data_IF_994025556019
#
_entry.id   IF_994025556019
#
_cell.length_a   1.000
_cell.length_b   1.000
_cell.length_c   1.000
_cell.angle_alpha   90.00
_cell.angle_beta   90.00
_cell.angle_gamma   90.00
#
_symmetry.space_group_name_H-M   'P 1'
#
loop_
_entity.id
_entity.type
_entity.pdbx_description
1 polymer ?
#
# COMPACT_ATOMS: atom_id res chain seq x y z
N UNK A 1 22.45 21.50 22.40
CA UNK A 1 23.19 21.86 21.46
C UNK A 1 24.97 21.47 21.34
N UNK A 2 24.97 19.96 21.61
CA UNK A 2 26.21 19.41 21.76
C UNK A 2 25.78 17.33 21.11
N UNK A 3 24.53 17.22 21.00
CA UNK A 3 24.17 16.22 20.05
C UNK A 3 24.44 16.28 18.65
N UNK A 4 24.75 17.68 18.14
CA UNK A 4 24.84 18.25 16.57
C UNK A 4 26.28 18.18 16.11
N UNK A 5 27.03 17.70 17.35
CA UNK A 5 28.72 17.56 17.37
C UNK A 5 29.19 16.14 17.17
N UNK A 6 28.51 14.83 17.27
CA UNK A 6 28.80 13.72 17.24
C UNK A 6 28.82 13.33 16.24
N UNK A 7 27.95 13.47 15.26
CA UNK A 7 27.42 12.84 14.09
C UNK A 7 28.26 13.47 12.48
N UNK A 8 29.16 14.69 12.99
CA UNK A 8 30.22 15.04 12.44
C UNK A 8 31.27 14.19 12.38
N UNK A 9 31.73 13.72 12.98
CA UNK A 9 32.70 12.90 13.23
C UNK A 9 32.99 11.46 13.01
N UNK A 10 32.44 10.79 12.36
CA UNK A 10 32.36 9.21 11.46
C UNK A 10 32.09 9.48 10.01
N UNK A 11 32.53 10.36 9.40
CA UNK A 11 32.51 10.48 7.56
C UNK A 11 33.67 10.14 7.48
N UNK A 12 34.98 8.75 7.25
CA UNK A 12 35.85 8.96 7.35
C UNK A 12 35.68 7.82 5.93
N UNK A 13 35.43 8.96 4.75
CA UNK A 13 35.60 9.07 3.04
C UNK A 13 34.65 10.09 2.58
N UNK A 14 35.56 11.18 1.77
CA UNK A 14 34.39 11.94 0.99
C UNK A 14 33.70 11.09 0.12
N UNK A 15 32.52 11.26 -0.07
CA UNK A 15 31.26 10.38 -0.64
C UNK A 15 30.89 10.90 -2.19
N UNK A 16 31.86 10.19 -2.97
CA UNK A 16 31.70 10.82 -4.24
C UNK A 16 30.53 11.46 -5.17
N UNK A 17 30.95 12.08 -6.17
CA UNK A 17 29.86 13.09 -6.59
C UNK A 17 28.70 12.18 -7.02
N UNK A 18 28.91 11.11 -7.74
CA UNK A 18 27.57 10.32 -7.89
C UNK A 18 26.66 9.88 -7.01
N UNK A 19 27.72 9.35 -5.71
CA UNK A 19 26.76 8.95 -4.35
C UNK A 19 25.95 10.12 -3.82
N UNK A 20 26.51 11.26 -3.84
CA UNK A 20 25.98 12.65 -3.22
C UNK A 20 24.33 12.31 -4.37
N UNK A 21 24.67 12.52 -5.61
CA UNK A 21 23.65 12.60 -6.32
C UNK A 21 22.78 11.80 -6.11
N UNK A 22 22.53 10.18 -6.01
CA UNK A 22 22.05 9.22 -6.25
C UNK A 22 20.96 9.60 -4.40
N UNK A 23 21.52 9.94 -3.29
CA UNK A 23 21.01 10.70 -2.35
C UNK A 23 20.04 11.43 -2.34
N UNK A 24 20.27 12.93 -3.10
CA UNK A 24 19.57 13.55 -3.54
C UNK A 24 18.08 13.42 -4.61
N UNK A 25 18.62 12.40 -5.51
CA UNK A 25 17.70 12.17 -6.34
C UNK A 25 16.61 11.31 -5.37
N UNK A 26 16.61 10.29 -4.53
CA UNK A 26 15.95 9.86 -3.54
C UNK A 26 15.11 10.54 -2.66
N UNK A 27 15.90 11.46 -1.66
CA UNK A 27 15.43 12.34 -0.97
C UNK A 27 14.47 13.07 -1.74
N UNK A 28 14.39 13.85 -2.98
CA UNK A 28 13.62 14.44 -3.67
C UNK A 28 12.24 13.56 -4.10
N UNK A 29 12.55 12.30 -4.24
CA UNK A 29 11.52 11.30 -4.60
C UNK A 29 10.44 11.25 -3.35
N UNK A 30 11.51 10.43 -2.34
CA UNK A 30 10.48 10.77 -0.92
C UNK A 30 10.05 11.65 -0.75
N UNK A 31 10.24 13.21 -0.73
CA UNK A 31 9.96 14.50 -0.65
C UNK A 31 8.02 14.56 -1.62
N UNK A 32 8.55 14.24 -3.03
CA UNK A 32 7.59 14.49 -3.67
C UNK A 32 6.01 13.70 -3.11
N UNK A 33 6.68 12.34 -3.13
CA UNK A 33 5.56 11.35 -2.64
C UNK A 33 5.14 11.81 -1.29
N UNK A 34 5.76 12.07 -0.20
CA UNK A 34 5.30 12.20 0.98
C UNK A 34 4.06 13.86 0.78
N UNK A 35 4.45 15.10 0.02
CA UNK A 35 3.45 16.01 -0.81
C UNK A 35 2.51 15.46 -1.37
N UNK A 36 2.34 14.15 -2.41
CA UNK A 36 1.31 13.57 -2.97
C UNK A 36 0.02 12.73 -1.95
N UNK A 37 0.54 12.46 -0.75
CA UNK A 37 -0.45 11.95 -0.05
C UNK A 37 -0.76 12.83 0.77
N UNK A 38 -0.08 14.10 1.60
CA UNK A 38 -0.75 15.02 2.11
C UNK A 38 -1.79 15.68 1.07
N UNK A 39 -1.39 15.97 -0.26
CA UNK A 39 -2.32 16.32 -1.26
C UNK A 39 -3.56 15.38 -1.00
N UNK A 40 -3.52 14.25 -1.42
CA UNK A 40 -4.63 13.08 -2.01
C UNK A 40 -5.11 13.44 -0.46
N UNK A 41 -4.99 13.45 1.02
CA UNK A 41 -5.77 13.20 1.98
C UNK A 41 -6.56 14.84 1.92
N UNK A 42 -6.33 15.88 1.40
CA UNK A 42 -6.82 17.30 1.40
C UNK A 42 -7.84 17.30 0.06
N UNK A 43 -8.30 15.50 -1.01
CA UNK A 43 -8.78 15.68 -1.84
C UNK A 43 -8.12 16.62 -2.85
N UNK A 44 -6.95 17.11 -3.19
CA UNK A 44 -6.56 17.81 -3.90
C UNK A 44 -5.75 17.10 -4.79
N UNK A 45 -6.67 16.17 -5.80
CA UNK A 45 -5.99 14.96 -6.74
C UNK A 45 -5.25 15.12 -7.63
N UNK A 46 -5.33 16.46 -8.20
CA UNK A 46 -4.67 17.25 -9.03
C UNK A 46 -3.20 17.10 -8.98
N UNK A 47 -3.13 17.84 -8.28
CA UNK A 47 -1.89 17.98 -7.14
C UNK A 47 -0.91 16.71 -6.95
N UNK A 48 -1.89 16.08 -6.25
CA UNK A 48 -1.49 14.93 -5.81
C UNK A 48 -0.61 14.04 -6.92
N UNK A 49 -1.39 13.88 -8.15
CA UNK A 49 -0.95 12.94 -9.06
C UNK A 49 0.43 13.94 -10.00
N UNK A 50 0.44 15.07 -9.75
CA UNK A 50 1.80 15.73 -10.23
C UNK A 50 2.89 15.39 -9.06
N UNK A 51 3.00 15.60 -8.05
CA UNK A 51 3.86 15.18 -7.16
C UNK A 51 4.04 13.92 -7.14
N UNK A 52 3.24 12.43 -7.18
CA UNK A 52 3.49 11.35 -7.47
C UNK A 52 4.07 11.16 -8.52
N UNK A 53 3.97 11.77 -9.55
CA UNK A 53 4.59 11.64 -11.20
C UNK A 53 5.93 11.97 -11.00
N UNK A 54 6.25 13.29 -10.04
CA UNK A 54 7.71 13.91 -9.84
C UNK A 54 8.43 12.77 -9.30
N UNK A 55 7.97 12.22 -7.94
CA UNK A 55 8.51 11.23 -7.16
C UNK A 55 8.79 10.28 -8.06
N UNK A 56 8.21 9.05 -8.74
CA UNK A 56 8.63 8.42 -9.84
C UNK A 56 9.38 8.74 -10.92
N UNK A 57 9.31 9.83 -11.35
CA UNK A 57 10.56 10.38 -12.37
C UNK A 57 11.98 9.97 -11.84
N UNK A 58 11.79 10.88 -10.60
CA UNK A 58 12.83 10.70 -9.94
C UNK A 58 13.46 9.25 -9.47
N UNK A 59 12.50 8.48 -8.67
CA UNK A 59 13.04 6.50 -9.17
C UNK A 59 13.19 6.04 -10.08
N UNK A 60 13.16 6.47 -10.95
CA UNK A 60 13.30 6.36 -12.24
C UNK A 60 14.76 6.43 -13.10
N UNK A 61 14.90 7.71 -12.68
CA UNK A 61 16.14 8.28 -12.66
C UNK A 61 17.09 7.29 -11.82
N UNK A 62 17.21 8.00 -10.51
CA UNK A 62 17.63 7.12 -9.53
C UNK A 62 18.25 5.72 -10.29
N UNK A 63 17.17 4.62 -10.42
CA UNK A 63 17.32 3.27 -11.17
C UNK A 63 18.07 3.14 -11.92
N UNK A 64 17.88 4.11 -13.37
CA UNK A 64 19.13 4.45 -14.40
C UNK A 64 20.15 4.67 -13.98
N UNK A 65 20.74 5.84 -12.87
CA UNK A 65 22.26 6.05 -12.79
C UNK A 65 22.82 5.09 -11.57
N UNK A 66 22.03 4.47 -10.44
CA UNK A 66 22.71 3.55 -9.78
C UNK A 66 23.40 2.38 -10.72
N UNK A 67 22.86 1.87 -11.56
CA UNK A 67 23.35 0.60 -12.60
C UNK A 67 24.35 1.00 -13.98
N UNK A 68 24.01 2.12 -14.25
CA UNK A 68 24.98 2.59 -15.42
C UNK A 68 26.59 2.71 -14.70
N UNK A 69 27.58 2.06 -15.18
CA UNK A 69 29.33 2.14 -14.74
C UNK A 69 29.12 3.56 -15.06
N UNK A 70 30.32 3.85 -14.27
CA UNK A 70 30.87 5.45 -14.93
C UNK A 70 31.65 5.69 -15.74
N UNK A 71 31.93 4.61 -16.24
CA UNK A 71 33.30 4.69 -17.67
C UNK A 71 32.41 4.44 -19.26
N UNK A 72 31.33 4.63 -18.85
CA UNK A 72 29.45 4.48 -19.99
C UNK A 72 28.94 5.91 -19.79
N UNK A 73 29.77 7.02 -19.36
CA UNK A 73 28.87 8.12 -18.89
C UNK A 73 29.30 8.68 -20.47
N UNK A 74 28.86 9.47 -21.03
CA UNK A 74 29.19 10.21 -22.17
C UNK A 74 29.18 11.69 -21.77
N UNK A 75 30.30 12.53 -21.78
CA UNK A 75 31.19 13.47 -21.00
C UNK A 75 30.16 14.88 -21.05
N UNK A 76 28.86 14.70 -21.69
CA UNK A 76 27.96 15.84 -21.76
C UNK A 76 27.21 15.78 -20.30
N UNK A 77 26.79 14.63 -19.97
CA UNK A 77 26.20 15.02 -18.31
C UNK A 77 27.22 15.29 -17.13
N UNK A 78 28.54 15.13 -17.38
CA UNK A 78 29.17 14.67 -16.30
C UNK A 78 30.14 16.26 -16.41
N UNK A 79 30.20 17.34 -17.66
CA UNK A 79 30.52 18.69 -17.27
C UNK A 79 29.73 19.98 -16.90
N UNK A 80 28.76 19.56 -16.34
CA UNK A 80 27.96 20.51 -15.44
C UNK A 80 28.58 19.90 -13.99
N UNK A 81 29.22 19.23 -13.61
CA UNK A 81 29.52 18.04 -12.11
C UNK A 81 29.61 19.00 -10.97
N UNK A 82 30.23 20.45 -11.09
CA UNK A 82 30.32 21.21 -9.62
C UNK A 82 28.91 21.62 -9.55
N UNK A 83 28.16 21.90 -10.08
CA UNK A 83 26.81 22.83 -10.19
C UNK A 83 25.78 21.91 -10.11
N UNK A 84 25.45 21.15 -10.59
CA UNK A 84 24.28 19.99 -10.17
C UNK A 84 24.09 19.53 -8.94
N UNK A 85 25.34 19.17 -7.95
CA UNK A 85 24.76 18.57 -6.76
C UNK A 85 23.81 19.70 -6.16
N UNK A 86 24.66 21.26 -6.50
CA UNK A 86 24.80 22.35 -5.68
C UNK A 86 22.87 22.90 -6.05
N UNK A 87 22.71 22.78 -7.73
CA UNK A 87 20.96 22.91 -7.80
C UNK A 87 20.18 21.86 -7.79
N UNK A 88 20.67 20.96 -7.09
CA UNK A 88 20.09 19.73 -6.93
C UNK A 88 19.73 20.33 -5.12
N UNK A 89 20.83 20.11 -4.38
CA UNK A 89 20.53 20.58 -2.90
C UNK A 89 19.61 22.02 -2.79
N UNK A 90 19.67 22.60 -3.44
CA UNK A 90 18.65 23.96 -3.57
C UNK A 90 17.34 23.47 -3.92
N UNK A 91 17.28 22.76 -5.06
CA UNK A 91 15.78 22.22 -5.20
C UNK A 91 15.48 21.27 -3.81
N UNK A 92 15.68 20.57 -3.37
CA UNK A 92 15.60 19.64 -2.26
C UNK A 92 14.96 20.76 -1.28
N UNK A 93 15.98 21.52 -0.72
CA UNK A 93 15.57 22.78 0.35
C UNK A 93 13.91 23.14 -0.02
N UNK A 94 13.63 23.57 -1.40
CA UNK A 94 13.15 24.59 -1.77
C UNK A 94 11.67 23.46 -1.76
N UNK A 95 12.08 21.87 -2.14
CA UNK A 95 10.72 20.58 -1.93
C UNK A 95 10.73 20.93 -0.10
N UNK A 96 11.97 20.81 1.01
CA UNK A 96 11.41 20.58 2.09
C UNK A 96 10.82 21.78 2.66
N UNK A 97 10.71 23.13 2.33
CA UNK A 97 10.10 24.82 2.38
C UNK A 97 8.71 24.49 1.83
N UNK A 98 8.41 23.77 0.60
CA UNK A 98 7.15 23.64 0.07
C UNK A 98 6.24 22.43 0.95
N UNK A 99 7.13 21.32 1.63
CA UNK A 99 6.52 20.34 2.20
C UNK A 99 6.11 21.06 3.57
N UNK A 100 7.01 21.86 4.10
CA UNK A 100 6.36 22.37 5.41
C UNK A 100 5.41 23.18 5.27
N UNK A 101 5.46 24.25 4.12
CA UNK A 101 4.46 25.28 3.71
C UNK A 101 3.26 24.92 3.86
N UNK A 102 3.08 23.83 3.35
CA UNK A 102 1.42 22.82 2.71
C UNK A 102 1.01 22.16 3.77
N UNK A 103 2.07 21.62 5.30
CA UNK A 103 1.63 21.48 6.24
C UNK A 103 1.51 22.13 7.54
N UNK A 104 2.31 23.13 7.49
CA UNK A 104 2.88 23.85 9.01
C UNK A 104 3.75 24.03 9.36
N UNK A 105 3.64 24.33 10.92
CA UNK A 105 5.04 24.18 11.32
C UNK A 105 5.39 22.67 12.40
N UNK A 106 5.03 21.73 12.07
CA UNK A 106 5.51 20.31 12.24
C UNK A 106 6.51 19.89 11.61
N UNK A 107 7.29 18.18 11.77
CA UNK A 107 8.11 17.31 11.37
C UNK A 107 7.24 16.82 10.67
N UNK A 108 8.06 16.12 9.67
CA UNK A 108 7.47 15.57 8.93
C UNK A 108 6.41 14.09 9.19
N UNK A 109 7.09 13.81 10.59
CA UNK A 109 6.14 12.70 11.45
C UNK A 109 4.95 13.01 12.25
N UNK A 110 4.94 14.87 12.25
CA UNK A 110 3.93 15.42 13.02
C UNK A 110 2.97 15.11 12.00
N UNK A 111 3.63 15.71 10.87
CA UNK A 111 2.84 15.91 9.28
C UNK A 111 1.79 14.50 8.68
N UNK A 112 3.00 13.29 9.08
CA UNK A 112 2.32 12.11 8.99
C UNK A 112 0.78 11.77 9.44
N UNK A 113 1.36 11.90 10.98
CA UNK A 113 -0.12 11.52 12.30
C UNK A 113 -1.28 12.13 11.75
N UNK A 114 -0.53 13.41 11.55
CA UNK A 114 -1.65 14.86 11.45
C UNK A 114 -2.97 14.20 9.65
N UNK A 115 -1.72 13.71 8.70
CA UNK A 115 -2.54 13.36 7.42
C UNK A 115 -3.40 11.88 8.06
N UNK A 116 -2.94 10.85 8.77
CA UNK A 116 -3.73 9.92 9.33
C UNK A 116 -4.18 10.43 10.00
N UNK A 117 -4.48 11.29 10.77
CA UNK A 117 -5.67 11.96 11.74
C UNK A 117 -6.46 13.03 10.75
N UNK A 118 -6.41 13.36 9.80
CA UNK A 118 -7.55 13.78 9.09
C UNK A 118 -8.28 12.62 8.41
N UNK A 119 -7.30 11.41 7.77
CA UNK A 119 -8.06 10.35 6.86
C UNK A 119 -8.66 9.84 8.03
N UNK A 120 -8.57 9.14 9.27
CA UNK A 120 -9.46 8.83 10.01
C UNK A 120 -10.43 9.48 10.28
N UNK A 121 -10.18 11.28 10.67
CA UNK A 121 -11.59 12.35 11.01
C UNK A 121 -12.74 11.80 9.69
N UNK A 122 -12.06 11.75 8.72
CA UNK A 122 -12.92 12.36 7.41
C UNK A 122 -13.63 10.80 6.75
N UNK A 123 -12.52 10.02 7.03
CA UNK A 123 -13.01 8.84 6.02
C UNK A 123 -13.43 7.83 7.52
N UNK A 124 -14.89 7.47 7.82
CA UNK A 124 -15.19 6.79 8.86
C UNK A 124 -14.55 5.81 7.67
N UNK A 125 -14.16 4.72 8.36
CA UNK A 125 -13.29 3.54 7.60
C UNK A 125 -14.62 2.41 7.01
N UNK A 126 -14.87 2.57 6.39
CA UNK A 126 -15.85 1.68 5.25
C UNK A 126 -15.01 0.57 5.41
N UNK A 127 -15.69 -0.64 5.28
CA UNK A 127 -14.76 -2.11 5.50
C UNK A 127 -14.16 -1.85 4.58
N UNK A 128 -14.17 -1.39 3.09
CA UNK A 128 -13.53 -0.91 1.59
C UNK A 128 -11.99 -0.36 2.18
N UNK A 129 -11.81 0.28 3.24
CA UNK A 129 -10.70 1.25 3.21
C UNK A 129 -9.91 0.60 4.62
N UNK A 130 -9.80 -0.60 4.65
CA UNK A 130 -8.93 -0.95 5.97
C UNK A 130 -7.75 -1.47 5.79
N UNK A 131 -7.35 -1.90 4.37
CA UNK A 131 -6.29 -1.94 3.78
C UNK A 131 -5.37 -0.55 3.22
N UNK A 132 -5.72 0.33 3.79
CA UNK A 132 -4.83 1.65 3.92
C UNK A 132 -4.24 1.26 4.82
N UNK A 133 -4.09 0.93 6.42
CA UNK A 133 -3.35 1.12 7.38
C UNK A 133 -1.74 0.93 7.27
N UNK A 134 -1.56 0.25 6.45
CA UNK A 134 0.28 0.19 6.02
C UNK A 134 0.46 1.08 4.56
N UNK A 135 0.08 2.21 5.12
CA UNK A 135 0.53 3.55 4.44
C UNK A 135 1.71 3.62 4.13
N UNK A 136 1.78 3.54 2.48
CA UNK A 136 3.24 4.05 1.97
C UNK A 136 4.18 5.00 2.61
N UNK A 137 3.35 5.77 3.14
CA UNK A 137 3.89 7.19 4.04
C UNK A 137 5.36 6.72 4.78
N UNK A 138 4.89 5.81 6.00
CA UNK A 138 5.82 5.14 7.11
C UNK A 138 7.00 4.38 6.24
N UNK A 139 6.70 3.71 5.26
CA UNK A 139 7.67 3.02 4.13
C UNK A 139 8.29 3.63 3.69
N UNK A 140 8.36 5.02 3.43
CA UNK A 140 9.00 5.93 2.49
C UNK A 140 10.13 6.39 3.50
N UNK A 141 9.54 6.71 4.59
CA UNK A 141 10.22 7.37 5.51
C UNK A 141 11.45 6.90 6.36
N UNK A 142 11.32 6.00 6.65
CA UNK A 142 12.35 5.27 7.38
C UNK A 142 13.30 4.29 7.14
N UNK A 143 13.24 4.28 5.93
CA UNK A 143 13.71 2.56 5.38
C UNK A 143 15.26 2.65 4.94
N UNK A 144 15.06 3.95 4.29
CA UNK A 144 16.62 4.04 2.70
C UNK A 144 17.47 5.46 3.20
N UNK A 145 17.49 6.28 3.71
CA UNK A 145 17.85 7.35 3.37
C UNK A 145 19.40 6.99 4.28
N UNK A 146 19.55 6.06 5.24
CA UNK A 146 20.95 5.85 5.85
C UNK A 146 21.28 4.58 5.95
N UNK A 147 20.90 3.74 5.27
CA UNK A 147 21.64 2.12 4.89
C UNK A 147 21.87 2.12 3.45
N UNK A 148 22.60 2.93 2.84
CA UNK A 148 22.71 2.89 1.32
C UNK A 148 24.04 1.81 1.21
N UNK A 149 24.12 1.18 2.39
CA UNK A 149 25.91 0.11 2.05
C UNK A 149 25.23 -1.23 0.86
N UNK A 150 23.91 -1.41 1.15
CA UNK A 150 23.33 -2.40 0.40
C UNK A 150 23.18 -2.09 -1.28
N UNK A 151 23.49 -2.97 -2.21
CA UNK A 151 23.05 -2.38 -3.78
C UNK A 151 21.90 -1.47 -3.44
N UNK A 152 21.60 -0.54 -3.94
CA UNK A 152 20.73 0.23 -3.61
C UNK A 152 19.80 0.76 -4.95
N UNK A 153 20.34 0.08 -5.92
CA UNK A 153 19.54 0.16 -6.93
C UNK A 153 18.01 -0.75 -7.13
N UNK A 154 18.40 -1.86 -6.28
CA UNK A 154 17.22 -2.91 -5.95
C UNK A 154 16.46 -2.92 -5.50
N UNK A 155 16.51 -1.55 -3.97
CA UNK A 155 15.67 -1.60 -3.14
C UNK A 155 14.92 -0.47 -3.34
N UNK A 156 15.30 0.73 -4.59
CA UNK A 156 13.91 2.03 -4.54
C UNK A 156 13.21 1.48 -5.80
N UNK A 157 13.11 -0.08 -6.18
CA UNK A 157 11.82 -0.96 -6.98
C UNK A 157 10.95 -0.80 -5.81
N UNK A 158 11.02 -0.80 -4.56
CA UNK A 158 9.85 -1.34 -3.80
C UNK A 158 8.82 0.30 -3.56
N UNK A 159 10.40 1.42 -3.33
CA UNK A 159 9.62 2.97 -3.44
C UNK A 159 8.93 3.29 -4.29
N UNK A 160 9.37 2.74 -5.58
CA UNK A 160 8.65 3.09 -7.27
C UNK A 160 7.25 2.39 -7.37
N UNK A 161 7.12 1.04 -6.62
CA UNK A 161 5.67 0.68 -6.70
C UNK A 161 4.84 0.88 -5.48
N UNK A 162 5.39 1.64 -4.56
CA UNK A 162 4.59 2.47 -3.71
C UNK A 162 4.08 4.20 -4.04
N UNK A 163 5.17 4.46 -4.72
CA UNK A 163 4.60 5.70 -5.56
C UNK A 163 3.63 5.11 -7.00
N UNK A 164 3.94 4.20 -7.44
CA UNK A 164 2.64 3.88 -8.35
C UNK A 164 0.96 3.06 -7.91
N UNK A 165 1.51 2.49 -6.90
CA UNK A 165 0.19 2.31 -5.97
C UNK A 165 -0.58 3.42 -5.55
N UNK A 166 0.14 4.70 -5.34
CA UNK A 166 -0.19 5.95 -4.61
C UNK A 166 -1.14 6.54 -5.92
N UNK A 167 -0.37 6.67 -7.11
CA UNK A 167 -1.26 6.88 -8.00
C UNK A 167 -2.23 6.72 -8.79
N UNK A 168 -2.69 5.19 -8.42
CA UNK A 168 -3.75 4.67 -8.24
C UNK A 168 -4.97 4.62 -7.71
N UNK A 169 -4.60 5.13 -6.65
CA UNK A 169 -5.63 5.34 -5.34
C UNK A 169 -6.00 7.01 -6.30
N UNK A 170 -5.17 7.38 -7.04
CA UNK A 170 -5.54 8.96 -7.17
C UNK A 170 -6.43 8.69 -8.22
N UNK A 171 -6.18 7.82 -9.26
CA UNK A 171 -7.08 7.43 -10.27
C UNK A 171 -8.17 6.80 -9.67
N UNK A 172 -8.47 5.80 -8.51
CA UNK A 172 -9.52 5.42 -8.57
C UNK A 172 -10.61 6.64 -7.64
N UNK A 173 -9.78 7.29 -7.11
CA UNK A 173 -10.77 9.03 -6.21
C UNK A 173 -11.91 9.65 -7.56
N UNK A 174 -10.87 9.34 -8.66
CA UNK A 174 -11.35 10.33 -9.54
C UNK A 174 -11.90 9.25 -10.72
N UNK A 175 -12.53 8.56 -10.18
CA UNK A 175 -13.42 7.46 -11.04
C UNK A 175 -12.65 6.57 -12.64
N UNK A 176 -11.33 7.15 -12.21
CA UNK A 176 -10.78 6.18 -13.31
C UNK A 176 -10.37 4.80 -13.08
N UNK A 177 -10.92 4.54 -13.26
CA UNK A 177 -10.97 2.36 -12.86
C UNK A 177 -10.30 1.76 -13.86
N UNK A 178 -9.65 1.90 -15.19
CA UNK A 178 -8.80 1.56 -16.01
C UNK A 178 -7.39 1.80 -16.04
N UNK A 179 -7.51 3.01 -15.86
CA UNK A 179 -6.29 3.80 -15.59
C UNK A 179 -5.28 3.26 -13.87
N UNK A 180 -6.26 3.34 -13.34
CA UNK A 180 -5.78 3.01 -11.50
C UNK A 180 -5.38 1.23 -11.73
N UNK A 181 -5.88 0.21 -12.33
CA UNK A 181 -5.19 -1.21 -12.86
C UNK A 181 -4.18 -1.23 -13.73
N UNK A 182 -4.02 -0.53 -14.73
CA UNK A 182 -2.72 0.13 -15.39
C UNK A 182 -1.63 -0.06 -14.15
N UNK A 183 -1.77 1.04 -13.94
CA UNK A 183 -0.82 1.86 -12.98
C UNK A 183 -0.31 0.34 -11.77
N UNK A 184 -1.58 -0.30 -11.34
CA UNK A 184 -1.38 -1.56 -10.20
C UNK A 184 -0.55 -2.42 -10.49
N UNK A 185 -1.03 -2.67 -11.91
CA UNK A 185 -0.22 -3.53 -12.61
C UNK A 185 1.57 -3.66 -13.30
N UNK A 186 1.77 -1.98 -12.68
CA UNK A 186 3.04 -1.56 -13.38
C UNK A 186 3.90 -1.53 -11.58
N UNK A 187 3.13 -1.02 -10.86
CA UNK A 187 3.60 -1.24 -9.15
C UNK A 187 3.98 -2.83 -8.86
N UNK A 188 3.14 -4.26 -9.48
CA UNK A 188 3.53 -5.18 -9.25
C UNK A 188 4.52 -5.75 -10.05
N UNK A 189 4.56 -5.41 -11.04
CA UNK A 189 5.71 -5.20 -12.01
C UNK A 189 7.24 -4.89 -11.24
N UNK A 190 7.21 -3.81 -10.95
CA UNK A 190 8.24 -3.24 -10.07
C UNK A 190 8.62 -3.83 -8.43
N UNK A 191 7.72 -4.68 -7.84
CA UNK A 191 7.58 -5.27 -7.16
C UNK A 191 8.36 -6.85 -6.88
N UNK A 192 7.71 -7.64 -9.11
CA UNK A 192 8.70 -8.84 -9.03
C UNK A 192 9.80 -8.49 -9.29
N UNK A 193 10.00 -7.84 -9.58
CA UNK A 193 12.10 -7.41 -10.21
C UNK A 193 12.28 -6.88 -9.00
N UNK A 194 11.76 -6.69 -7.56
CA UNK A 194 12.42 -6.00 -6.43
C UNK A 194 12.96 -7.39 -5.96
N UNK A 195 14.21 -6.92 -4.86
CA UNK A 195 15.18 -8.03 -4.24
C UNK A 195 13.70 -9.04 -3.38
N UNK A 196 13.78 -10.24 -3.53
CA UNK A 196 12.71 -11.03 -2.99
C UNK A 196 12.50 -10.82 -1.37
N UNK A 197 13.76 -10.42 -0.56
CA UNK A 197 13.86 -9.99 0.86
C UNK A 197 13.98 -8.87 1.22
N UNK A 198 13.23 -7.90 -0.08
CA UNK A 198 12.63 -6.71 0.35
C UNK A 198 11.57 -6.70 1.66
N UNK A 199 12.53 -5.83 2.13
CA UNK A 199 10.78 -5.50 3.74
C UNK A 199 9.97 -4.71 2.49
N UNK A 200 8.40 -5.11 3.24
CA UNK A 200 7.44 -4.62 2.91
C UNK A 200 6.18 -5.01 1.63
N UNK A 201 7.65 -6.22 0.88
CA UNK A 201 7.20 -6.55 -0.45
C UNK A 201 5.99 -7.19 -0.45
N UNK A 202 5.58 -8.45 0.26
CA UNK A 202 4.46 -9.18 0.46
C UNK A 202 2.86 -8.10 0.59
N UNK A 203 2.94 -7.13 1.87
CA UNK A 203 2.28 -6.23 2.16
C UNK A 203 1.77 -5.28 1.23
N UNK A 204 2.77 -4.51 0.23
CA UNK A 204 2.43 -3.79 -0.71
C UNK A 204 1.70 -4.91 -1.45
N UNK A 205 2.26 -6.34 -1.64
CA UNK A 205 1.68 -7.02 -2.91
C UNK A 205 0.60 -7.28 -2.54
N UNK A 206 0.34 -7.30 -1.34
CA UNK A 206 -1.37 -8.07 -0.49
C UNK A 206 -2.19 -6.56 -1.13
N UNK A 207 -1.79 -5.38 -0.78
CA UNK A 207 -3.03 -4.07 -1.12
C UNK A 207 -3.09 -3.81 -2.35
N UNK A 208 -1.86 -3.81 -3.28
CA UNK A 208 -2.47 -4.11 -5.04
C UNK A 208 -3.25 -4.93 -5.02
N UNK A 209 -3.08 -6.45 -5.00
CA UNK A 209 -4.40 -7.61 -5.05
C UNK A 209 -5.58 -6.96 -4.73
N UNK A 210 -5.59 -6.35 -3.67
CA UNK A 210 -6.86 -6.58 -2.61
C UNK A 210 -7.59 -5.11 -3.81
N UNK A 211 -6.70 -4.09 -3.87
CA UNK A 211 -7.40 -3.05 -4.31
C UNK A 211 -7.69 -3.69 -6.20
N UNK A 212 -6.55 -4.15 -6.94
CA UNK A 212 -7.44 -4.75 -7.90
C UNK A 212 -8.59 -5.80 -7.78
N UNK A 213 -8.78 -6.56 -7.21
CA UNK A 213 -10.01 -7.08 -6.35
C UNK A 213 -11.17 -6.49 -6.73
N UNK A 214 -10.65 -5.46 -5.68
CA UNK A 214 -12.28 -4.65 -5.54
C UNK A 214 -13.04 -3.65 -6.90
N UNK A 215 -11.80 -3.62 -7.55
CA UNK A 215 -12.04 -2.42 -8.86
C UNK A 215 -12.86 -3.78 -9.84
N UNK A 216 -12.32 -5.00 -9.81
CA UNK A 216 -12.82 -6.14 -10.68
C UNK A 216 -14.03 -6.42 -10.02
N UNK A 217 -14.49 -6.63 -8.96
CA UNK A 217 -15.99 -6.51 -7.88
C UNK A 217 -16.70 -5.78 -8.60
N UNK A 218 -16.39 -4.64 -8.32
CA UNK A 218 -17.48 -3.28 -8.71
C UNK A 218 -17.78 -3.53 -10.35
N UNK A 219 -16.80 -3.65 -10.90
CA UNK A 219 -16.67 -3.77 -12.43
C UNK A 219 -18.05 -5.51 -12.84
N UNK A 220 -18.17 -6.60 -11.62
CA UNK A 220 -18.83 -7.41 -12.07
C UNK A 220 -17.91 -8.39 -12.70
N UNK A 221 -16.29 -8.28 -12.78
CA UNK A 221 -15.57 -9.98 -13.01
C UNK A 221 -15.33 -10.12 -11.65
N UNK A 222 -16.28 -10.95 -11.31
CA UNK A 222 -15.76 -11.62 -10.17
C UNK A 222 -15.08 -12.86 -9.97
N UNK A 223 -14.62 -13.60 -11.27
CA UNK A 223 -14.01 -14.09 -12.01
C UNK A 223 -12.31 -13.62 -11.48
N UNK A 224 -11.70 -12.49 -11.98
CA UNK A 224 -10.47 -11.81 -11.65
C UNK A 224 -10.69 -11.05 -10.10
N UNK A 225 -12.10 -10.68 -9.67
CA UNK A 225 -12.04 -10.19 -8.24
C UNK A 225 -11.25 -11.48 -7.44
N UNK A 226 -12.06 -12.61 -7.34
CA UNK A 226 -11.51 -13.97 -6.84
C UNK A 226 -10.37 -13.82 -7.08
N UNK A 227 -9.42 -14.36 -7.82
CA UNK A 227 -8.06 -14.80 -8.88
C UNK A 227 -7.38 -13.24 -7.76
N UNK A 228 -7.92 -11.92 -7.93
CA UNK A 228 -7.10 -10.89 -7.31
C UNK A 228 -6.83 -10.92 -5.33
N UNK A 229 -8.40 -11.41 -4.95
CA UNK A 229 -8.54 -11.77 -3.61
C UNK A 229 -7.73 -13.00 -3.08
N UNK A 230 -7.38 -13.86 -3.43
CA UNK A 230 -6.69 -15.50 -3.44
C UNK A 230 -5.45 -14.79 -3.40
N UNK A 231 -4.51 -14.05 -4.00
CA UNK A 231 -3.24 -13.87 -3.94
C UNK A 231 -2.98 -13.16 -3.01
N UNK A 232 -3.91 -11.84 -2.50
CA UNK A 232 -4.17 -10.90 -1.76
C UNK A 232 -3.92 -11.98 -0.51
N UNK A 233 -4.54 -12.88 -0.02
CA UNK A 233 -4.68 -13.77 1.10
C UNK A 233 -3.48 -14.59 0.99
N UNK A 234 -3.03 -15.18 0.02
CA UNK A 234 -1.74 -15.81 0.41
C UNK A 234 -0.40 -14.93 0.63
N UNK A 235 -0.54 -13.66 0.39
CA UNK A 235 0.61 -12.72 0.85
C UNK A 235 0.19 -12.29 2.12
N UNK A 236 -0.67 -11.88 2.50
CA UNK A 236 -1.06 -12.06 3.78
C UNK A 236 -1.07 -12.39 4.78
N UNK A 237 -1.33 -13.76 4.80
CA UNK A 237 -1.29 -15.09 5.27
C UNK A 237 0.48 -15.69 5.74
N UNK A 238 0.97 -15.43 4.75
CA UNK A 238 2.47 -15.87 4.86
C UNK A 238 3.38 -14.50 5.92
N UNK A 239 2.86 -13.33 6.18
CA UNK A 239 3.40 -12.66 7.08
C UNK A 239 2.61 -12.69 8.31
N UNK A 240 1.28 -13.07 8.50
CA UNK A 240 0.19 -13.59 9.47
C UNK A 240 1.14 -14.26 10.38
N UNK A 241 1.62 -15.84 9.91
CA UNK A 241 2.39 -16.89 10.78
C UNK A 241 4.14 -16.66 10.65
N UNK A 242 4.41 -15.09 10.51
CA UNK A 242 5.78 -15.59 10.43
C UNK A 242 6.02 -14.68 12.29
N UNK A 243 6.84 -16.16 12.70
CA UNK A 243 7.22 -16.04 14.14
C UNK A 243 8.12 -15.19 14.66
N UNK A 244 8.75 -14.43 13.61
CA UNK A 244 9.55 -13.50 14.19
C UNK A 244 8.82 -12.14 14.28
N UNK A 245 8.01 -11.52 13.58
CA UNK A 245 7.37 -10.26 14.05
C UNK A 245 6.36 -10.33 15.58
N UNK A 246 6.44 -8.99 15.90
CA UNK A 246 5.79 -8.86 17.39
C UNK A 246 4.07 -8.84 17.31
N UNK A 247 3.45 -9.67 17.93
CA UNK A 247 2.32 -9.82 18.12
C UNK A 247 1.34 -8.89 17.94
N UNK A 248 1.48 -7.68 17.60
CA UNK A 248 1.15 -6.55 17.20
C UNK A 248 1.03 -6.71 15.61
N UNK A 249 2.19 -7.06 15.19
CA UNK A 249 2.02 -6.76 14.00
C UNK A 249 1.44 -8.21 13.26
N UNK A 250 1.49 -9.18 13.64
CA UNK A 250 0.55 -10.34 13.47
C UNK A 250 -0.67 -10.17 13.23
N UNK A 251 -1.10 -9.80 14.94
CA UNK A 251 -2.40 -9.44 15.03
C UNK A 251 -2.55 -8.55 13.53
N UNK A 252 -2.07 -7.37 13.10
CA UNK A 252 -2.63 -6.04 12.17
C UNK A 252 -2.84 -7.16 10.78
N UNK A 253 -1.98 -8.01 10.45
CA UNK A 253 -1.79 -8.65 9.25
C UNK A 253 -3.26 -9.92 9.34
N UNK A 254 -3.15 -10.42 10.47
CA UNK A 254 -4.41 -11.72 11.00
C UNK A 254 -5.42 -10.66 10.44
N UNK A 255 -5.90 -9.53 11.06
CA UNK A 255 -7.23 -8.22 10.63
C UNK A 255 -7.35 -8.57 9.18
N UNK A 256 -5.64 -8.17 8.45
CA UNK A 256 -5.85 -7.90 6.81
C UNK A 256 -6.77 -9.01 6.33
N UNK A 257 -6.27 -10.28 6.31
CA UNK A 257 -6.42 -11.82 6.32
C UNK A 257 -8.05 -11.77 6.42
N UNK A 258 -8.39 -11.50 7.22
CA UNK A 258 -9.77 -11.46 7.53
C UNK A 258 -10.79 -10.49 6.38
N UNK A 259 -10.27 -9.42 6.44
CA UNK A 259 -11.04 -8.29 5.77
C UNK A 259 -10.60 -9.23 3.98
N UNK A 260 -9.59 -9.35 3.98
CA UNK A 260 -9.91 -10.53 2.49
C UNK A 260 -10.34 -11.44 2.18
N UNK A 261 -10.64 -12.40 3.18
CA UNK A 261 -11.86 -13.30 3.13
C UNK A 261 -13.26 -12.66 3.16
N UNK A 262 -13.54 -11.55 3.64
CA UNK A 262 -14.58 -11.08 3.96
C UNK A 262 -14.87 -10.40 2.47
N UNK A 263 -13.99 -10.28 1.39
CA UNK A 263 -13.94 -9.49 0.16
C UNK A 263 -14.22 -10.73 -0.75
N UNK A 264 -13.54 -12.17 -0.61
CA UNK A 264 -13.30 -13.25 -1.27
C UNK A 264 -15.25 -13.77 -0.88
N UNK A 265 -15.74 -13.95 0.45
CA UNK A 265 -16.98 -14.55 0.75
C UNK A 265 -18.38 -12.99 -0.16
N UNK A 266 -17.95 -12.07 0.17
CA UNK A 266 -18.95 -10.87 -1.12
C UNK A 266 -18.95 -11.33 -2.56
N UNK A 267 -17.81 -11.92 -2.37
CA UNK A 267 -17.63 -12.21 -4.51
C UNK A 267 -17.98 -13.51 -4.67
N UNK A 268 -18.34 -14.34 -3.80
CA UNK A 268 -18.65 -15.48 -3.70
C UNK A 268 -20.31 -15.41 -4.00
N UNK A 269 -21.01 -14.53 -2.86
CA UNK A 269 -22.54 -14.53 -2.83
C UNK A 269 -23.17 -13.86 -3.85
N UNK A 270 -22.11 -12.56 -4.63
CA UNK A 270 -22.36 -11.97 -5.76
C UNK A 270 -22.40 -12.79 -7.14
N UNK A 271 -21.53 -14.16 -6.72
CA UNK A 271 -21.11 -15.02 -8.19
C UNK A 271 -22.40 -16.30 -7.92
N UNK A 272 -23.28 -15.94 -6.92
CA UNK A 272 -23.81 -17.37 -6.23
C UNK A 272 -23.34 -18.34 -6.16
N UNK A 273 -22.23 -18.38 -5.58
CA UNK A 273 -21.30 -19.57 -4.94
C UNK A 273 -21.92 -19.55 -3.56
N UNK A 274 -22.73 -19.97 -2.99
CA UNK A 274 -23.30 -19.47 -1.27
C UNK A 274 -22.37 -20.59 -0.28
N UNK A 275 -22.40 -21.80 -0.96
CA UNK A 275 -21.46 -22.32 0.29
C UNK A 275 -20.06 -22.18 0.39
N UNK A 276 -19.61 -21.47 -0.38
CA UNK A 276 -18.09 -21.22 -1.08
C UNK A 276 -18.28 -20.14 0.00
N UNK A 277 -19.23 -19.02 0.05
CA UNK A 277 -19.22 -17.97 0.35
C UNK A 277 -19.58 -17.92 2.21
N UNK A 278 -20.22 -18.95 2.34
CA UNK A 278 -20.48 -19.74 4.39
C UNK A 278 -18.82 -19.93 4.15
N UNK A 279 -18.11 -21.03 3.84
CA UNK A 279 -17.02 -21.27 4.30
C UNK A 279 -16.20 -19.86 4.85
N UNK A 280 -15.94 -18.99 3.84
CA UNK A 280 -15.01 -18.22 3.41
C UNK A 280 -15.71 -17.17 4.81
N UNK A 281 -16.41 -16.68 5.12
CA UNK A 281 -17.20 -16.45 6.36
C UNK A 281 -16.66 -16.71 7.62
N UNK A 282 -16.53 -18.37 7.72
CA UNK A 282 -16.37 -18.91 9.22
C UNK A 282 -14.81 -19.01 9.01
N UNK A 283 -13.95 -18.85 8.29
CA UNK A 283 -12.38 -18.54 7.95
C UNK A 283 -12.45 -17.05 8.53
N UNK A 284 -12.83 -16.28 7.90
CA UNK A 284 -12.85 -14.77 8.71
C UNK A 284 -13.44 -14.67 10.11
N UNK A 285 -14.58 -14.78 10.16
CA UNK A 285 -14.93 -15.19 11.92
C UNK A 285 -13.75 -15.74 12.55
N UNK A 286 -12.99 -16.50 12.37
CA UNK A 286 -12.28 -17.33 13.30
C UNK A 286 -10.57 -16.73 13.41
N UNK A 287 -10.60 -15.60 12.24
CA UNK A 287 -9.45 -15.06 12.24
C UNK A 287 -9.34 -13.80 13.52
N UNK A 288 -10.49 -13.07 12.63
CA UNK A 288 -11.21 -11.82 13.72
C UNK A 288 -11.30 -11.96 15.13
N UNK A 289 -12.06 -13.32 15.55
CA UNK A 289 -11.70 -13.90 17.22
C UNK A 289 -10.98 -13.98 17.83
N UNK A 290 -10.06 -14.40 16.96
CA UNK A 290 -8.50 -15.16 17.61
C UNK A 290 -7.87 -13.88 17.68
N UNK A 291 -7.85 -12.76 16.99
CA UNK A 291 -7.35 -11.60 17.39
C UNK A 291 -7.72 -10.21 18.41
N UNK A 292 -9.16 -10.54 18.50
CA UNK A 292 -9.78 -10.36 20.01
C UNK A 292 -9.64 -10.79 21.06
N UNK A 293 -9.68 -12.46 20.87
CA UNK A 293 -9.08 -12.80 21.82
C UNK A 293 -7.65 -12.89 22.56
N UNK A 294 -6.78 -12.64 22.05
CA UNK A 294 -5.40 -12.14 22.30
C UNK A 294 -5.17 -10.92 22.40
N UNK A 295 -5.91 -9.83 22.15
CA UNK A 295 -5.80 -8.62 22.20
C UNK A 295 -6.51 -7.89 23.51
N UNK A 296 -7.77 -8.88 23.83
CA UNK A 296 -8.95 -8.43 24.73
C UNK A 296 -9.46 -7.34 24.13
N UNK A 297 -9.33 -6.39 22.71
CA UNK A 297 -10.36 -5.46 22.61
C UNK A 297 -11.10 -5.90 21.16
N UNK A 298 -12.14 -5.20 21.48
CA UNK A 298 -13.29 -5.67 20.35
C UNK A 298 -12.98 -5.48 18.65
N UNK A 299 -13.27 -6.21 18.01
CA UNK A 299 -12.80 -6.18 16.39
C UNK A 299 -13.91 -5.66 15.67
N UNK A 300 -13.71 -4.83 15.21
CA UNK A 300 -14.98 -4.60 14.19
C UNK A 300 -14.91 -5.24 12.77
N UNK A 301 -14.06 -6.31 12.60
CA UNK A 301 -14.11 -6.99 11.67
C UNK A 301 -15.33 -8.39 11.94
N UNK A 302 -15.29 -9.02 13.31
CA UNK A 302 -16.40 -9.59 13.60
C UNK A 302 -18.00 -9.42 13.24
N UNK A 303 -18.18 -8.14 13.51
CA UNK A 303 -19.30 -7.54 13.42
C UNK A 303 -20.07 -7.59 11.80
N UNK A 304 -18.75 -6.92 10.74
CA UNK A 304 -19.09 -6.99 9.47
C UNK A 304 -19.32 -8.60 9.00
N UNK A 305 -18.60 -9.44 9.71
CA UNK A 305 -18.77 -10.87 9.63
C UNK A 305 -20.09 -11.58 9.72
N UNK A 306 -20.47 -11.33 10.52
CA UNK A 306 -21.92 -11.36 11.71
C UNK A 306 -23.14 -11.45 10.68
N UNK A 307 -23.05 -10.07 10.24
CA UNK A 307 -23.82 -9.45 9.23
C UNK A 307 -23.75 -9.82 7.95
N UNK A 308 -22.63 -10.41 7.09
CA UNK A 308 -22.63 -10.85 6.01
C UNK A 308 -22.96 -12.43 6.13
N UNK A 309 -22.46 -13.58 6.81
CA UNK A 309 -23.65 -14.88 7.54
C UNK A 309 -24.47 -14.96 7.15
N UNK A 310 -25.57 -13.66 8.28
CA UNK A 310 -26.83 -13.54 7.75
C UNK A 310 -27.48 -13.22 6.80
N UNK A 311 -26.60 -12.67 5.80
CA UNK A 311 -26.80 -12.35 4.70
C UNK A 311 -27.10 -13.35 3.31
N UNK A 312 -25.55 -14.55 3.60
CA UNK A 312 -25.53 -15.61 3.21
C UNK A 312 -26.54 -16.66 3.22
N UNK A 313 -26.88 -17.15 4.90
CA UNK A 313 -27.99 -17.85 4.79
C UNK A 313 -29.36 -17.44 4.44
N UNK A 314 -29.81 -16.20 4.50
CA UNK A 314 -31.03 -15.89 3.76
C UNK A 314 -31.19 -16.44 2.46
N UNK A 315 -29.62 -16.21 1.56
CA UNK A 315 -29.92 -16.22 0.46
C UNK A 315 -30.06 -18.01 0.23
N UNK A 316 -29.42 -18.74 0.93
CA UNK A 316 -29.56 -20.27 1.12
C UNK A 316 -30.77 -20.83 0.68
N UNK A 317 -31.79 -20.06 2.20
CA UNK A 317 -33.33 -20.54 2.03
C UNK A 317 -33.93 -19.69 0.82
N UNK A 318 -33.77 -18.94 0.69
CA UNK A 318 -34.58 -18.43 -1.01
C UNK A 318 -34.23 -19.12 -1.86
N UNK A 319 -32.88 -20.20 -2.16
CA UNK A 319 -32.23 -20.97 -3.41
C UNK A 319 -32.98 -22.29 -3.62
N UNK A 320 -33.54 -22.90 -2.01
CA UNK A 320 -33.98 -24.38 -1.84
C UNK A 320 -35.19 -23.83 -2.25
N UNK A 321 -36.07 -24.98 -2.99
CA UNK A 321 -37.03 -24.78 -3.80
C UNK A 321 -37.82 -25.06 -2.75
N UNK A 322 -39.18 -24.23 -2.74
CA UNK A 322 -40.19 -24.20 -2.05
C UNK A 322 -40.40 -25.80 -2.22
N UNK A 323 -40.43 -26.84 -1.25
CA UNK A 323 -41.21 -27.94 -1.68
C UNK A 323 -42.47 -27.58 -1.46
N UNK A 324 -43.26 -27.31 -2.25
CA UNK A 324 -44.54 -28.03 -2.27
C UNK A 324 -45.48 -28.84 -1.44
N UNK A 325 -45.97 -28.61 -0.17
CA UNK A 325 -45.71 -30.09 0.23
C UNK A 325 -47.43 -30.81 -0.54
N UNK A 326 -46.83 -32.08 -0.39
CA UNK A 326 -47.32 -33.27 -1.40
C UNK A 326 -48.95 -32.63 -1.55
N UNK A 327 -50.11 -32.72 -2.72
CA UNK A 327 -51.25 -33.06 -2.14
C UNK A 327 -51.94 -33.97 -1.46
N UNK A 328 -52.58 -33.22 -0.14
CA UNK A 328 -52.80 -34.23 1.15
C UNK A 328 -54.10 -35.03 0.25
N UNK A 329 -53.90 -36.36 0.19
CA UNK A 329 -54.31 -37.03 -0.36
C UNK A 329 -55.72 -36.99 0.27
N UNK A 330 -56.98 -36.77 0.15
CA UNK A 330 -58.51 -36.39 0.79
C UNK A 330 -58.56 -37.84 0.09
N UNK A 331 -58.46 -38.55 1.77
CA UNK A 331 -59.36 -40.04 1.19
C UNK A 331 -60.88 -39.85 2.01
N UNK A 332 -61.51 -40.30 0.75
CA UNK A 332 -63.35 -40.12 1.22
C UNK A 332 -63.68 -41.46 1.65
#
# INVERSE_FOLDING_TARGET
MTILLVAEQQITTNPSAKEIMLRLHLKAAVLHSNIGTVLYAKHQFAGAMESYRKSFQFRTKYNRLSVTPISQRTDSEDQSSADFPVKMRQYVAELENEFARRLGNGTPDEHISDAFRIYKKKNKPSHFSICFFANPIVMNAETHADDLSSSPAKLDKIGAACTLFNMALVHLKMGSNSAAIKVLQMALESISSANPEAPFKKELSCMIHTNIGHICFVGNRFTDAMDNFSRAYEACSEIAHHEEYSLEVQHCHRKNCGYVLLNMALTSTKSRRIDEAENLCEDAYDMFYQVESESGQPEEGLTSVTSLMNIVQRKETRSKPKVTPDPVATSE
#
